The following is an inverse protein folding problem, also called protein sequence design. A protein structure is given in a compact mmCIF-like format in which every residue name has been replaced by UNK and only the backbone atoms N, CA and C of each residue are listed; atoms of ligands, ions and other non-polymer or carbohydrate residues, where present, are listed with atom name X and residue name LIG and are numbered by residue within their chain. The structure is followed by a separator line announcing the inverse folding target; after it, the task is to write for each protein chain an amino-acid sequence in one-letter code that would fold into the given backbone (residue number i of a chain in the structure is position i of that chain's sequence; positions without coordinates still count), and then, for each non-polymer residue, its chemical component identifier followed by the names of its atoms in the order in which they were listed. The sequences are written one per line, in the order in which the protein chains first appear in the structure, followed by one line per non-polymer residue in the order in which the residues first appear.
data_IF_659131179097
#
_entry.id   IF_659131179097
#
_cell.length_a   1.000
_cell.length_b   1.000
_cell.length_c   1.000
_cell.angle_alpha   90.00
_cell.angle_beta   90.00
_cell.angle_gamma   90.00
#
_symmetry.space_group_name_H-M   'P 1'
#
loop_
_entity.id
_entity.type
_entity.pdbx_description
1 polymer ?
#
# COMPACT_ATOMS: atom_id res chain seq x y z
N UNK A 1 6.18 0.50 10.14
CA UNK A 1 5.84 -0.18 8.71
C UNK A 1 5.19 -1.55 8.98
N UNK A 2 4.01 -1.50 8.45
CA UNK A 2 2.99 -2.53 8.45
C UNK A 2 3.40 -4.08 8.37
N UNK A 3 3.00 -4.72 9.14
CA UNK A 3 3.44 -5.70 9.54
C UNK A 3 2.77 -7.29 8.42
N UNK A 4 2.87 -7.32 7.47
CA UNK A 4 2.42 -8.12 5.99
C UNK A 4 3.26 -8.80 5.39
N UNK A 5 3.04 -9.97 4.58
CA UNK A 5 4.06 -10.55 3.96
C UNK A 5 3.99 -10.69 2.45
N UNK A 6 5.09 -9.66 2.13
CA UNK A 6 4.67 -9.25 0.66
C UNK A 6 4.44 -10.37 -0.22
N UNK A 7 5.13 -11.77 -0.05
CA UNK A 7 4.55 -12.97 -0.86
C UNK A 7 3.28 -13.23 -1.09
N UNK A 8 1.98 -12.73 -0.12
CA UNK A 8 1.13 -13.10 -0.04
C UNK A 8 0.01 -12.31 -0.61
N UNK A 9 0.55 -11.21 -1.25
CA UNK A 9 0.24 -10.06 -2.51
C UNK A 9 0.59 -10.00 -3.88
N UNK A 10 0.47 -9.02 -4.21
CA UNK A 10 0.76 -8.59 -5.53
C UNK A 10 1.22 -6.98 -5.77
N UNK A 11 2.09 -6.25 -5.79
CA UNK A 11 2.21 -4.96 -6.01
C UNK A 11 1.77 -4.72 -7.26
N UNK A 12 0.83 -3.44 -6.75
CA UNK A 12 0.14 -2.76 -7.40
C UNK A 12 0.84 -1.26 -8.02
N UNK A 13 1.70 -1.17 -7.52
CA UNK A 13 2.87 0.45 -7.43
C UNK A 13 3.90 0.19 -6.54
N UNK A 14 5.10 0.49 -6.93
CA UNK A 14 5.74 0.53 -5.80
C UNK A 14 7.03 1.82 -6.38
N UNK A 15 6.84 2.98 -5.02
CA UNK A 15 8.11 3.92 -5.63
C UNK A 15 9.08 3.56 -4.76
N UNK A 16 10.34 4.49 -4.98
CA UNK A 16 12.02 4.19 -5.01
C UNK A 16 12.18 5.43 -4.76
N UNK A 17 12.48 6.10 -3.66
CA UNK A 17 12.96 7.75 -3.58
C UNK A 17 14.28 7.40 -2.69
N UNK A 18 15.16 7.84 -3.65
CA UNK A 18 16.59 7.86 -3.34
C UNK A 18 17.14 9.38 -2.99
N UNK A 19 17.81 8.94 -1.42
CA UNK A 19 18.02 10.45 -1.13
C UNK A 19 19.73 10.30 -0.94
N UNK A 20 20.70 11.65 -1.43
CA UNK A 20 21.88 11.59 -0.84
C UNK A 20 22.51 11.73 -2.37
N UNK A 21 24.06 12.06 -2.17
CA UNK A 21 24.42 11.27 -3.61
C UNK A 21 24.93 9.86 -4.35
N UNK A 22 24.05 9.98 -5.27
CA UNK A 22 23.43 8.75 -5.93
C UNK A 22 23.62 9.11 -7.09
N UNK A 23 24.51 7.75 -7.71
CA UNK A 23 24.33 7.65 -9.39
C UNK A 23 23.94 7.28 -10.28
N UNK A 24 22.72 8.30 -10.90
CA UNK A 24 21.62 7.37 -11.89
C UNK A 24 21.63 5.77 -12.22
N UNK A 25 22.55 5.77 -13.02
CA UNK A 25 23.26 4.78 -13.54
C UNK A 25 23.33 3.70 -12.65
N UNK A 26 23.79 3.75 -10.98
CA UNK A 26 23.75 2.67 -10.43
C UNK A 26 22.60 2.18 -9.59
N UNK A 27 21.23 3.62 -9.20
CA UNK A 27 20.36 3.32 -9.21
C UNK A 27 19.25 2.63 -10.11
N UNK A 28 19.51 2.75 -11.73
CA UNK A 28 18.79 2.19 -12.46
C UNK A 28 19.38 0.76 -12.59
N UNK A 29 20.36 0.76 -12.94
CA UNK A 29 20.57 -1.22 -12.66
C UNK A 29 20.55 -2.03 -11.10
N UNK A 30 20.67 -1.04 -10.13
CA UNK A 30 19.61 -1.65 -8.55
C UNK A 30 18.37 -2.12 -9.22
N UNK A 31 17.71 -1.19 -9.81
CA UNK A 31 16.55 -1.18 -10.03
C UNK A 31 15.85 -2.22 -10.87
N UNK A 32 16.80 -2.80 -12.35
CA UNK A 32 16.79 -3.15 -13.39
C UNK A 32 17.03 -5.14 -12.35
N UNK A 33 17.80 -4.74 -11.44
CA UNK A 33 17.88 -6.51 -10.91
C UNK A 33 17.10 -6.44 -9.72
N UNK A 34 16.40 -5.77 -8.89
CA UNK A 34 15.20 -5.94 -8.53
C UNK A 34 14.46 -6.58 -9.14
N UNK A 35 13.67 -5.82 -10.48
CA UNK A 35 13.21 -6.39 -11.33
C UNK A 35 13.18 -7.82 -11.80
N UNK A 36 14.03 -8.03 -12.00
CA UNK A 36 14.66 -9.61 -12.25
C UNK A 36 14.42 -10.92 -10.99
N UNK A 37 14.07 -10.26 -10.04
CA UNK A 37 13.73 -10.92 -8.83
C UNK A 37 12.22 -11.81 -8.69
N UNK A 38 11.46 -13.11 -8.53
CA UNK A 38 10.74 -13.63 -8.38
C UNK A 38 9.88 -12.87 -7.13
N UNK A 39 10.65 -12.51 -6.17
CA UNK A 39 9.93 -12.20 -5.22
C UNK A 39 8.95 -11.10 -5.23
N UNK A 40 9.08 -10.25 -6.26
CA UNK A 40 8.38 -8.68 -6.36
C UNK A 40 7.52 -9.21 -7.56
N UNK A 41 6.62 -9.26 -7.79
CA UNK A 41 5.14 -9.88 -8.34
C UNK A 41 4.32 -8.58 -8.60
N UNK A 42 4.38 -8.17 -9.51
CA UNK A 42 3.49 -6.91 -9.57
C UNK A 42 1.94 -7.88 -10.26
N UNK A 43 0.88 -6.89 -10.45
CA UNK A 43 -0.17 -6.98 -11.33
C UNK A 43 -0.28 -7.24 -12.77
N UNK A 44 -0.95 -8.09 -13.29
CA UNK A 44 -0.73 -8.23 -14.65
C UNK A 44 -0.61 -7.15 -15.51
N UNK A 45 -1.47 -5.75 -15.15
CA UNK A 45 -2.10 -4.62 -15.76
C UNK A 45 -0.33 -3.46 -15.18
N UNK A 46 0.25 -3.69 -14.60
CA UNK A 46 1.08 -3.07 -14.57
C UNK A 46 2.53 -3.66 -13.70
N UNK A 47 3.19 -4.57 -15.27
CA UNK A 47 3.89 -5.84 -14.83
C UNK A 47 5.41 -4.33 -15.00
N UNK A 48 5.76 -3.06 -14.93
CA UNK A 48 6.58 -2.38 -14.55
C UNK A 48 6.20 -1.25 -13.78
N UNK A 49 5.35 -1.22 -12.64
CA UNK A 49 5.46 -0.65 -12.01
C UNK A 49 5.95 -0.21 -10.63
N UNK A 50 7.20 0.27 -11.64
CA UNK A 50 8.17 1.27 -10.42
C UNK A 50 8.31 2.57 -10.66
N UNK A 51 8.22 3.41 -10.10
CA UNK A 51 8.50 4.96 -9.60
C UNK A 51 10.04 4.92 -9.35
N UNK A 52 10.69 5.82 -9.76
CA UNK A 52 11.72 6.25 -8.78
C UNK A 52 12.49 7.73 -9.32
N UNK A 53 12.69 7.96 -8.24
CA UNK A 53 12.81 9.39 -8.21
C UNK A 53 14.29 9.40 -7.27
N UNK A 54 15.42 10.95 -7.83
CA UNK A 54 16.64 10.85 -6.81
C UNK A 54 16.76 12.47 -6.52
N UNK A 55 16.59 12.28 -4.87
CA UNK A 55 16.86 13.68 -4.62
C UNK A 55 18.44 14.12 -4.30
N UNK A 56 19.28 14.46 -4.41
CA UNK A 56 21.08 14.67 -4.11
C UNK A 56 21.19 15.14 -2.99
N UNK A 57 19.94 15.87 -2.13
CA UNK A 57 20.30 16.23 -1.01
C UNK A 57 20.20 14.95 -0.05
N UNK A 58 21.20 14.68 0.98
CA UNK A 58 21.53 13.49 2.04
C UNK A 58 20.48 13.70 3.08
N UNK A 59 19.43 12.83 3.36
CA UNK A 59 18.99 13.39 5.25
C UNK A 59 18.93 14.04 5.83
N UNK A 60 18.49 15.26 6.27
CA UNK A 60 18.65 16.11 7.40
C UNK A 60 18.54 15.41 8.82
N UNK A 61 17.81 14.91 9.18
CA UNK A 61 17.26 14.21 10.49
C UNK A 61 17.93 12.76 10.18
N UNK A 62 18.87 12.26 9.38
CA UNK A 62 19.45 10.80 9.57
C UNK A 62 21.04 11.61 9.53
N UNK A 63 21.51 10.84 10.34
CA UNK A 63 23.17 10.56 9.55
C UNK A 63 23.58 9.89 8.80
N UNK A 64 23.05 9.71 7.83
CA UNK A 64 23.50 8.88 6.93
C UNK A 64 24.11 9.83 5.15
N UNK A 65 24.86 9.76 4.74
CA UNK A 65 25.48 10.04 3.34
C UNK A 65 24.07 9.41 2.46
N UNK A 66 23.26 8.52 2.12
CA UNK A 66 22.75 7.69 1.26
C UNK A 66 21.44 7.43 1.92
N UNK A 67 20.26 7.34 1.49
CA UNK A 67 19.02 6.60 1.77
C UNK A 67 18.20 6.30 0.91
N UNK A 68 17.42 4.84 0.98
CA UNK A 68 15.82 5.26 0.27
C UNK A 68 14.53 4.40 0.82
N UNK A 69 14.00 5.49 0.71
CA UNK A 69 12.46 5.52 0.72
C UNK A 69 11.44 4.43 0.25
N UNK A 70 11.16 3.98 0.22
CA UNK A 70 10.36 2.91 -0.30
C UNK A 70 8.73 3.10 -0.03
N UNK A 71 7.97 3.69 -0.57
CA UNK A 71 6.18 3.54 -0.91
C UNK A 71 5.90 2.39 -1.77
N UNK A 72 4.81 1.44 -1.43
CA UNK A 72 4.37 0.29 -1.79
C UNK A 72 3.00 0.07 -1.44
N UNK A 73 2.34 0.44 -2.27
CA UNK A 73 0.75 -0.16 -2.67
C UNK A 73 0.59 -1.69 -2.93
N UNK A 74 0.55 -2.54 -2.29
CA UNK A 74 -0.10 -4.01 -1.84
C UNK A 74 -0.73 -4.69 -1.83
N UNK A 75 -1.47 -5.31 -2.18
CA UNK A 75 -2.33 -6.66 -2.28
C UNK A 75 -2.43 -7.12 -0.48
N UNK A 76 -1.10 -7.45 -0.22
CA UNK A 76 -1.08 -7.94 1.34
C UNK A 76 -1.36 -6.70 2.25
N UNK A 77 -1.55 -5.60 2.11
CA UNK A 77 -1.65 -4.86 2.86
C UNK A 77 -3.27 -5.56 3.78
N UNK A 78 -4.17 -6.29 3.35
CA UNK A 78 -5.26 -6.53 3.90
C UNK A 78 -5.13 -7.55 5.01
N UNK A 79 -4.02 -8.46 5.29
CA UNK A 79 -3.36 -9.18 6.54
C UNK A 79 -3.27 -7.89 7.93
N UNK A 80 -2.73 -6.51 7.47
CA UNK A 80 -2.70 -5.63 8.43
C UNK A 80 -4.17 -5.52 9.39
N UNK A 81 -4.63 -4.80 8.08
CA UNK A 81 -6.60 -4.61 8.20
C UNK A 81 -7.42 -5.68 8.93
N UNK A 82 -6.88 -6.94 8.67
CA UNK A 82 -7.32 -8.42 9.31
C UNK A 82 -6.81 -8.25 10.81
N UNK A 83 -5.57 -8.10 11.12
CA UNK A 83 -5.09 -8.03 12.45
C UNK A 83 -5.44 -7.02 13.33
N UNK A 84 -6.34 -5.61 12.95
CA UNK A 84 -6.22 -4.49 13.24
C UNK A 84 -7.92 -4.81 13.79
N UNK A 85 -8.62 -5.52 12.64
CA UNK A 85 -10.16 -5.77 12.97
C UNK A 85 -10.24 -6.72 14.15
N UNK A 86 -9.66 -7.55 14.08
CA UNK A 86 -9.48 -8.54 15.57
C UNK A 86 -8.70 -8.09 16.68
N UNK A 87 -7.67 -7.05 16.79
CA UNK A 87 -7.16 -6.66 18.33
C UNK A 87 -8.63 -5.70 18.92
N UNK A 88 -9.10 -5.28 17.40
CA UNK A 88 -10.17 -4.13 18.36
C UNK A 88 -11.44 -5.04 18.73
N UNK A 89 -11.94 -6.22 18.05
CA UNK A 89 -12.90 -7.17 18.52
C UNK A 89 -12.27 -7.55 19.94
N UNK A 90 -11.28 -8.00 20.41
CA UNK A 90 -10.57 -7.97 21.61
C UNK A 90 -11.03 -7.42 22.48
N UNK A 91 -10.63 -6.17 22.34
CA UNK A 91 -10.52 -5.04 23.21
C UNK A 91 -11.69 -4.59 23.58
N UNK A 92 -12.41 -4.40 22.27
CA UNK A 92 -13.87 -3.96 23.14
C UNK A 92 -14.89 -5.03 23.14
N UNK A 93 -14.84 -6.37 23.10
CA UNK A 93 -15.79 -7.51 23.39
C UNK A 93 -15.57 -7.18 25.28
N UNK A 94 -14.20 -6.95 25.81
CA UNK A 94 -13.69 -6.82 27.13
C UNK A 94 -14.19 -5.10 27.98
N UNK A 95 -15.00 -4.28 27.22
CA UNK A 95 -15.19 -3.11 27.31
C UNK A 95 -13.90 -2.23 27.75
N UNK A 96 -12.79 -2.57 27.34
CA UNK A 96 -11.54 -2.30 27.59
C UNK A 96 -11.46 -0.65 27.26
N UNK A 97 -10.87 0.24 28.19
CA UNK A 97 -10.72 1.36 27.77
C UNK A 97 -11.83 2.56 26.82
N UNK A 98 -12.70 1.50 27.17
CA UNK A 98 -14.25 2.45 26.28
C UNK A 98 -14.56 3.79 26.59
N UNK A 99 -14.45 3.42 28.35
CA UNK A 99 -14.67 4.65 29.15
C UNK A 99 -14.29 6.13 28.89
N UNK A 100 -12.82 5.91 28.89
CA UNK A 100 -12.14 7.04 28.76
C UNK A 100 -12.28 7.65 27.21
N UNK A 101 -13.22 6.88 26.25
CA UNK A 101 -13.05 7.88 25.00
C UNK A 101 -14.79 8.30 25.26
N UNK A 102 -15.66 7.64 26.00
CA UNK A 102 -16.86 8.07 25.82
C UNK A 102 -17.26 9.55 26.80
N UNK A 103 -16.02 9.77 27.93
CA UNK A 103 -16.23 11.03 28.47
C UNK A 103 -15.60 12.10 27.90
N UNK A 104 -14.72 11.88 26.56
CA UNK A 104 -14.26 12.75 25.83
C UNK A 104 -15.32 13.12 24.74
N UNK A 105 -16.80 12.32 24.95
CA UNK A 105 -18.09 12.75 23.91
C UNK A 105 -17.97 12.04 22.67
N UNK A 106 -17.29 10.96 22.75
CA UNK A 106 -17.66 9.90 21.60
C UNK A 106 -18.68 8.98 22.13
N UNK A 107 -19.61 8.94 21.09
CA UNK A 107 -21.09 7.89 21.58
C UNK A 107 -20.31 6.46 21.04
N UNK A 108 -21.21 5.77 22.07
CA UNK A 108 -21.31 4.15 21.52
C UNK A 108 -21.30 4.03 20.27
N UNK A 109 -22.74 4.62 19.58
CA UNK A 109 -22.50 4.21 18.21
C UNK A 109 -21.91 4.36 17.40
N UNK A 110 -20.90 5.45 17.50
CA UNK A 110 -19.63 6.01 16.67
C UNK A 110 -18.14 4.56 16.49
N UNK A 111 -18.29 3.80 17.62
CA UNK A 111 -17.37 2.71 17.83
C UNK A 111 -17.92 1.78 16.73
N UNK A 112 -19.22 1.21 16.59
CA UNK A 112 -20.13 0.23 16.11
C UNK A 112 -19.84 1.31 14.69
N UNK A 113 -19.98 2.17 14.15
CA UNK A 113 -19.86 2.65 12.61
C UNK A 113 -18.49 2.46 12.27
N UNK A 114 -17.94 3.24 13.08
CA UNK A 114 -16.29 2.87 12.25
C UNK A 114 -15.75 1.61 12.16
N UNK A 115 -16.27 0.34 13.16
CA UNK A 115 -15.95 -0.97 13.59
C UNK A 115 -16.93 -1.42 11.69
N UNK A 116 -17.15 -1.43 11.34
CA UNK A 116 -18.59 -1.10 9.90
C UNK A 116 -17.66 -0.70 9.15
N UNK A 117 -17.27 0.42 8.78
CA UNK A 117 -16.18 1.31 8.07
C UNK A 117 -14.79 0.00 7.79
N UNK A 118 -14.23 -0.24 9.13
CA UNK A 118 -13.52 -1.14 8.86
C UNK A 118 -13.84 -2.03 8.31
N UNK A 119 -14.29 -3.13 8.84
CA UNK A 119 -14.98 -4.45 8.20
C UNK A 119 -14.90 -4.06 6.60
N UNK A 120 -15.39 -3.42 6.31
CA UNK A 120 -15.56 -3.05 4.84
C UNK A 120 -14.68 -2.89 3.97
N UNK A 121 -13.35 -1.96 4.69
CA UNK A 121 -11.98 -1.62 4.02
C UNK A 121 -11.21 -2.91 3.95
N UNK A 122 -11.22 -3.88 4.92
CA UNK A 122 -10.72 -5.03 5.10
C UNK A 122 -11.37 -6.37 3.85
N UNK A 123 -13.05 -6.18 3.39
CA UNK A 123 -13.78 -6.85 2.96
C UNK A 123 -13.12 -6.21 1.43
N UNK A 124 -13.09 -5.32 1.24
CA UNK A 124 -13.03 -4.70 -0.08
C UNK A 124 -11.11 -4.78 -0.77
N UNK A 125 -10.56 -5.02 0.85
CA UNK A 125 -9.12 -5.07 0.07
C UNK A 125 -8.64 -6.73 -0.32
N UNK A 126 -9.89 -7.83 0.51
CA UNK A 126 -9.76 -9.37 0.42
C UNK A 126 -10.44 -9.51 -0.72
N UNK A 127 -11.48 -8.73 -1.62
CA UNK A 127 -12.10 -8.76 -2.73
C UNK A 127 -10.76 -8.51 -4.02
N UNK A 128 -10.49 -7.79 -3.85
CA UNK A 128 -9.08 -7.17 -4.69
C UNK A 128 -8.28 -8.38 -4.68
N UNK A 129 -7.85 -8.50 -3.74
CA UNK A 129 -6.73 -9.61 -3.50
C UNK A 129 -6.82 -10.66 -3.92
N UNK A 130 -8.66 -11.04 -4.08
CA UNK A 130 -9.16 -12.38 -4.48
C UNK A 130 -9.11 -12.42 -6.05
N UNK A 131 -9.66 -11.21 -6.65
CA UNK A 131 -9.41 -10.51 -8.25
C UNK A 131 -7.83 -10.99 -8.82
N UNK A 132 -7.26 -9.91 -8.08
CA UNK A 132 -6.00 -9.78 -8.83
C UNK A 132 -4.98 -11.57 -8.65
N UNK A 133 -4.96 -11.65 -7.50
CA UNK A 133 -4.33 -13.17 -7.28
C UNK A 133 -4.73 -14.30 -8.58
N UNK A 134 -6.56 -14.04 -8.62
CA UNK A 134 -6.89 -15.26 -8.97
C UNK A 134 -7.86 -14.84 -10.90
N UNK A 135 -7.42 -14.00 -11.32
CA UNK A 135 -7.46 -13.71 -12.44
C UNK A 135 -6.50 -14.42 -13.83
N UNK A 136 -4.75 -15.20 -12.81
CA UNK A 136 -4.60 -16.28 -13.61
C UNK A 136 -5.05 -16.88 -13.63
N UNK A 137 -6.28 -18.08 -13.07
CA UNK A 137 -7.00 -18.90 -13.30
C UNK A 137 -8.29 -18.90 -14.37
N UNK A 138 -8.81 -17.40 -14.50
CA UNK A 138 -9.50 -17.15 -15.28
C UNK A 138 -9.33 -17.32 -17.04
N UNK A 139 -8.27 -15.90 -17.19
CA UNK A 139 -7.67 -16.39 -18.26
C UNK A 139 -7.34 -17.45 -19.01
N UNK A 140 -7.46 -18.34 -18.61
CA UNK A 140 -7.27 -19.98 -19.52
C UNK A 140 -8.84 -20.30 -20.06
N UNK A 141 -9.65 -19.44 -19.79
CA UNK A 141 -11.29 -19.82 -19.73
C UNK A 141 -11.95 -18.66 -19.89
N UNK A 142 -11.74 -18.13 -21.07
CA UNK A 142 -13.20 -17.16 -22.01
C UNK A 142 -12.87 -16.04 -22.12
N UNK A 143 -12.48 -15.77 -23.27
CA UNK A 143 -12.26 -14.45 -24.21
C UNK A 143 -13.40 -13.07 -23.97
N UNK A 144 -13.91 -12.61 -23.03
CA UNK A 144 -14.85 -12.00 -22.49
C UNK A 144 -13.99 -10.80 -21.84
N UNK A 145 -14.03 -8.99 -23.10
CA UNK A 145 -13.57 -8.17 -22.12
C UNK A 145 -14.34 -7.88 -21.51
N UNK A 146 -14.50 -7.64 -20.32
CA UNK A 146 -15.08 -6.65 -19.43
C UNK A 146 -14.13 -5.33 -19.77
N UNK A 147 -14.63 -4.18 -19.83
CA UNK A 147 -13.99 -3.01 -19.72
C UNK A 147 -13.67 -2.58 -18.07
N UNK A 148 -12.86 -3.41 -17.63
CA UNK A 148 -12.47 -3.18 -16.49
C UNK A 148 -11.20 -1.73 -16.18
N UNK A 149 -10.86 -1.11 -17.79
CA UNK A 149 -9.87 -0.33 -17.78
C UNK A 149 -10.20 0.84 -16.84
N UNK A 150 -11.58 0.99 -17.13
CA UNK A 150 -11.60 2.78 -16.66
C UNK A 150 -11.61 2.63 -15.54
N UNK A 151 -11.90 1.79 -14.62
CA UNK A 151 -12.03 2.17 -13.15
C UNK A 151 -10.65 2.04 -12.70
N UNK A 152 -9.81 0.78 -13.29
CA UNK A 152 -8.35 1.04 -13.22
C UNK A 152 -7.52 2.22 -13.49
N UNK A 153 -8.25 2.91 -14.30
CA UNK A 153 -7.24 4.20 -14.80
C UNK A 153 -7.38 5.10 -13.69
N UNK A 154 -8.79 5.32 -13.05
CA UNK A 154 -9.50 6.00 -12.33
C UNK A 154 -8.80 5.89 -11.11
N UNK A 155 -8.15 4.60 -10.54
CA UNK A 155 -7.64 4.44 -9.53
C UNK A 155 -5.45 4.41 -9.31
N UNK A 156 -5.32 4.31 -10.66
CA UNK A 156 -3.64 4.49 -10.90
C UNK A 156 -3.51 6.03 -11.00
N UNK A 157 -4.19 6.68 -11.72
CA UNK A 157 -4.45 8.23 -11.38
C UNK A 157 -4.75 8.46 -9.82
N UNK A 158 -5.31 7.63 -8.74
CA UNK A 158 -5.59 8.03 -7.56
C UNK A 158 -4.39 7.77 -7.08
N UNK A 159 -3.92 6.55 -6.96
CA UNK A 159 -2.43 6.11 -6.45
C UNK A 159 -1.47 7.03 -6.65
N UNK A 160 -1.08 7.53 -8.19
CA UNK A 160 0.14 8.88 -8.33
C UNK A 160 -0.37 9.61 -7.88
N UNK A 161 -1.90 10.31 -8.00
CA UNK A 161 -2.20 11.35 -7.27
C UNK A 161 -1.95 11.40 -6.09
N UNK A 162 -2.09 10.30 -4.83
CA UNK A 162 -2.13 10.64 -4.01
C UNK A 162 -0.38 10.57 -3.23
N UNK A 163 0.41 9.44 -4.14
CA UNK A 163 1.38 9.67 -3.86
C UNK A 163 2.03 10.78 -4.32
N UNK A 164 1.40 11.56 -5.55
CA UNK A 164 2.02 13.42 -5.54
C UNK A 164 1.75 14.15 -4.73
N UNK A 165 0.55 14.08 -3.79
CA UNK A 165 -0.15 14.86 -3.08
C UNK A 165 0.91 14.58 -1.55
N UNK A 166 1.11 12.74 -1.62
CA UNK A 166 2.40 13.37 -0.37
C UNK A 166 3.27 13.65 -0.70
N UNK A 167 3.98 13.62 -1.89
CA UNK A 167 4.92 14.59 -2.42
C UNK A 167 5.10 15.99 -1.86
N UNK A 168 4.10 16.59 -2.22
CA UNK A 168 3.49 17.93 -2.01
C UNK A 168 3.85 18.37 -0.63
N UNK A 169 2.99 17.71 0.47
CA UNK A 169 2.76 17.85 1.65
C UNK A 169 3.12 17.66 2.31
N UNK A 170 4.47 16.76 2.59
CA UNK A 170 5.52 15.43 3.20
C UNK A 170 6.44 16.24 3.15
N UNK A 171 6.84 16.64 2.11
CA UNK A 171 8.66 16.36 1.83
C UNK A 171 9.51 17.82 1.63
N UNK A 172 8.61 18.93 1.66
CA UNK A 172 9.45 20.03 2.44
C UNK A 172 10.60 19.95 3.50
N UNK A 173 10.20 18.85 4.54
CA UNK A 173 10.53 19.25 5.96
C UNK A 173 11.47 17.79 5.94
N UNK A 174 12.20 16.75 5.28
CA UNK A 174 12.98 15.20 5.30
C UNK A 174 14.69 15.91 4.56
#
# INVERSE_FOLDING_TARGET
MGKCDPCHGKYMARCLLHCGDMVPKDVNAATATIKTKRIIQFVDWCPTGFKVDINYQPPTVAKAQRAVYTLRNITAGAEAWACLDHKFDLIYAECAFVHWYMGDSVDEGEFSEAREDMAALEKIMRVLMWILLKEKVRKKEKNTKVNVTNVLLLWEAYSVLSIEKLWSDQFICI
#
